data_IF_842268842226
#
_entry.id   IF_842268842226
#
_cell.length_a   1.000
_cell.length_b   1.000
_cell.length_c   1.000
_cell.angle_alpha   90.00
_cell.angle_beta   90.00
_cell.angle_gamma   90.00
#
_symmetry.space_group_name_H-M   'P 1'
#
loop_
_entity.id
_entity.type
_entity.pdbx_description
1 polymer ?
#
# COMPACT_ATOMS: atom_id res chain seq x y z
N UNK A 1 3.29 -21.36 -0.50
CA UNK A 1 3.97 -20.75 -0.90
C UNK A 1 4.57 -19.69 -1.19
N UNK A 2 3.66 -18.49 -2.05
CA UNK A 2 3.74 -17.44 -2.37
C UNK A 2 2.99 -16.57 -1.38
N UNK A 3 1.83 -16.74 -0.56
CA UNK A 3 1.66 -16.34 0.36
C UNK A 3 2.39 -16.37 1.62
N UNK A 4 3.14 -17.12 1.41
CA UNK A 4 3.89 -17.39 2.93
C UNK A 4 5.28 -16.13 2.83
N UNK A 5 6.35 -16.84 1.50
CA UNK A 5 6.82 -15.31 0.88
C UNK A 5 6.63 -13.59 1.40
N UNK A 6 4.97 -13.73 0.58
CA UNK A 6 4.71 -12.22 0.77
C UNK A 6 4.82 -11.74 2.38
N UNK A 7 4.22 -12.90 3.28
CA UNK A 7 3.81 -12.62 4.47
C UNK A 7 5.22 -12.58 5.04
N UNK A 8 6.46 -12.85 4.80
CA UNK A 8 7.70 -12.70 5.19
C UNK A 8 7.93 -11.43 4.82
N UNK A 9 8.25 -10.94 3.38
CA UNK A 9 8.90 -9.83 3.23
C UNK A 9 7.78 -8.34 3.86
N UNK A 10 6.00 -8.94 3.77
CA UNK A 10 5.72 -7.82 4.53
C UNK A 10 5.69 -7.62 5.96
N UNK A 11 6.11 -8.62 6.49
CA UNK A 11 6.85 -8.16 8.18
C UNK A 11 8.00 -7.62 8.18
N UNK A 12 9.10 -8.27 7.25
CA UNK A 12 9.78 -7.15 7.25
C UNK A 12 10.39 -5.86 6.60
N UNK A 13 8.82 -5.71 5.67
CA UNK A 13 9.03 -4.18 5.84
C UNK A 13 8.52 -3.46 7.16
N UNK A 14 7.77 -4.02 7.98
CA UNK A 14 7.43 -3.47 9.29
C UNK A 14 8.52 -3.24 10.33
N UNK A 15 9.57 -4.33 10.45
CA UNK A 15 10.81 -4.44 10.75
C UNK A 15 11.47 -3.27 10.57
N UNK A 16 11.61 -3.25 9.01
CA UNK A 16 12.60 -2.25 8.55
C UNK A 16 11.97 -0.81 8.59
N UNK A 17 11.22 -0.40 8.75
CA UNK A 17 10.46 0.70 9.03
C UNK A 17 10.76 0.89 10.46
N UNK A 18 10.72 0.28 11.35
CA UNK A 18 10.88 0.29 12.63
C UNK A 18 12.44 0.76 12.97
N UNK A 19 13.16 0.42 11.92
CA UNK A 19 14.90 0.17 11.95
C UNK A 19 14.97 1.65 11.16
N UNK A 20 14.28 2.48 10.73
CA UNK A 20 14.60 3.50 9.63
C UNK A 20 15.52 2.79 8.12
N UNK A 21 15.27 2.07 8.27
CA UNK A 21 15.50 1.17 6.83
C UNK A 21 14.55 1.06 5.81
N UNK A 22 15.25 1.47 4.70
CA UNK A 22 14.32 0.81 3.12
C UNK A 22 14.43 -0.57 3.13
N UNK A 23 13.16 -1.02 3.08
CA UNK A 23 12.60 -2.45 2.51
C UNK A 23 13.46 -2.55 1.17
N UNK A 24 13.16 -2.07 0.15
CA UNK A 24 13.39 -1.84 -1.46
C UNK A 24 14.47 -2.14 -1.58
N UNK A 25 15.44 -1.20 -1.14
CA UNK A 25 16.99 -1.62 -0.77
C UNK A 25 17.35 -3.09 0.31
N UNK A 26 16.62 -3.21 0.90
CA UNK A 26 17.13 -4.38 1.84
C UNK A 26 16.82 -5.53 0.46
N UNK A 27 15.35 -6.05 -0.10
CA UNK A 27 15.20 -6.64 -0.86
C UNK A 27 16.32 -6.58 -2.33
N UNK A 28 16.79 -5.36 -2.76
CA UNK A 28 17.58 -5.46 -4.08
C UNK A 28 19.19 -5.53 -3.52
N UNK A 29 19.61 -5.34 -2.52
CA UNK A 29 20.71 -6.01 -1.70
C UNK A 29 20.63 -7.55 -1.84
N UNK A 30 19.96 -7.95 -1.29
CA UNK A 30 19.74 -9.59 -0.93
C UNK A 30 19.15 -10.28 -2.73
N UNK A 31 18.89 -9.52 -3.24
CA UNK A 31 18.75 -10.13 -4.64
C UNK A 31 20.25 -10.10 -5.06
N UNK A 32 21.58 -9.45 -5.41
CA UNK A 32 22.46 -9.64 -5.71
C UNK A 32 23.37 -10.41 -5.63
N UNK A 33 22.85 -11.42 -4.54
CA UNK A 33 22.90 -13.00 -4.67
C UNK A 33 22.84 -14.01 -5.53
N UNK A 34 23.24 -14.61 -6.05
CA UNK A 34 23.14 -15.36 -7.40
C UNK A 34 22.48 -16.46 -7.26
N UNK A 35 22.44 -17.08 -5.62
CA UNK A 35 21.78 -17.96 -5.47
C UNK A 35 20.35 -18.27 -4.21
N UNK A 36 19.60 -18.80 -3.68
CA UNK A 36 18.65 -18.88 -2.53
C UNK A 36 18.05 -17.41 -1.98
N UNK A 37 17.92 -16.97 -3.30
CA UNK A 37 17.06 -15.23 -3.25
C UNK A 37 16.13 -15.83 -4.44
N UNK A 38 15.10 -15.72 -3.67
CA UNK A 38 13.77 -15.53 -5.16
C UNK A 38 12.99 -14.42 -4.36
N UNK A 39 12.83 -13.66 -5.52
CA UNK A 39 12.43 -12.21 -5.21
C UNK A 39 10.65 -12.08 -4.91
N UNK A 40 10.44 -11.10 -3.99
CA UNK A 40 9.13 -10.93 -3.13
C UNK A 40 8.93 -9.78 -3.01
N UNK A 41 8.38 -9.04 -3.25
CA UNK A 41 8.15 -7.67 -2.74
C UNK A 41 6.64 -7.19 -1.76
N UNK A 42 7.14 -6.57 -0.73
CA UNK A 42 6.21 -5.84 0.37
C UNK A 42 4.99 -5.42 -0.53
N UNK A 43 3.98 -5.18 0.15
CA UNK A 43 2.51 -4.49 -0.37
C UNK A 43 1.71 -3.64 0.90
N UNK A 44 0.89 -3.48 0.39
CA UNK A 44 -0.91 -3.06 1.11
C UNK A 44 -1.14 -4.41 1.36
N UNK A 45 -1.54 -5.40 0.82
CA UNK A 45 -2.14 -6.62 1.24
C UNK A 45 -1.56 -7.59 0.11
N UNK A 46 -2.50 -8.71 0.34
CA UNK A 46 -3.04 -9.71 -0.64
C UNK A 46 -3.50 -9.38 -1.47
N UNK A 47 -4.24 -10.06 -2.77
CA UNK A 47 -4.76 -9.94 -3.60
C UNK A 47 -5.10 -10.48 -4.77
N UNK A 48 -6.64 -10.64 -5.29
CA UNK A 48 -7.04 -11.76 -6.75
C UNK A 48 -7.17 -13.05 -5.81
N UNK A 49 -7.97 -13.93 -6.62
CA UNK A 49 -8.64 -15.23 -5.53
C UNK A 49 -7.57 -16.04 -5.00
N UNK A 50 -6.84 -16.75 -5.94
CA UNK A 50 -5.67 -17.49 -5.86
C UNK A 50 -5.06 -17.68 -4.41
N UNK A 51 -4.51 -16.38 -4.03
CA UNK A 51 -3.36 -16.23 -3.11
C UNK A 51 -3.59 -16.03 -2.17
N UNK A 52 -5.04 -15.35 -1.74
CA UNK A 52 -5.56 -15.16 -0.33
C UNK A 52 -6.47 -16.52 0.25
N UNK A 53 -6.86 -17.01 -0.43
CA UNK A 53 -8.31 -18.00 -0.35
C UNK A 53 -7.82 -19.29 -0.44
N UNK A 54 -6.91 -19.50 -1.39
CA UNK A 54 -6.64 -21.38 -1.89
C UNK A 54 -5.72 -22.22 -0.70
N UNK A 55 -4.60 -21.27 0.15
CA UNK A 55 -4.01 -21.51 1.43
C UNK A 55 -4.90 -21.45 2.32
N UNK A 56 -5.63 -20.54 2.68
CA UNK A 56 -7.11 -20.79 4.05
C UNK A 56 -7.20 -21.98 3.54
N UNK A 57 -8.14 -22.25 2.58
CA UNK A 57 -8.72 -23.71 2.11
C UNK A 57 -8.17 -24.87 2.79
N UNK A 58 -6.74 -25.26 2.05
CA UNK A 58 -6.18 -25.67 2.75
C UNK A 58 -5.68 -25.87 3.82
N UNK A 59 -5.51 -24.67 4.75
CA UNK A 59 -5.41 -24.57 6.28
C UNK A 59 -6.48 -25.12 7.16
N UNK A 60 -7.91 -25.02 6.32
CA UNK A 60 -9.32 -25.15 6.72
C UNK A 60 -9.03 -26.59 6.61
N UNK A 61 -9.00 -27.27 6.03
CA UNK A 61 -8.95 -28.65 5.58
C UNK A 61 -8.15 -29.50 6.15
N UNK A 62 -6.95 -28.96 6.61
CA UNK A 62 -6.47 -29.85 7.41
C UNK A 62 -6.62 -29.88 9.05
N UNK A 63 -7.03 -28.58 9.04
CA UNK A 63 -7.76 -28.92 10.47
C UNK A 63 -8.62 -29.74 10.74
N UNK A 64 -9.78 -30.19 9.90
CA UNK A 64 -10.26 -31.43 9.56
C UNK A 64 -9.69 -32.49 10.57
N UNK A 65 -8.52 -32.36 9.77
CA UNK A 65 -7.41 -33.87 10.31
C UNK A 65 -6.34 -33.57 11.51
N UNK A 66 -7.26 -32.45 12.56
CA UNK A 66 -6.87 -32.10 13.55
C UNK A 66 -4.84 -31.16 13.40
N UNK A 67 -5.08 -31.68 12.64
CA UNK A 67 -3.21 -30.71 11.78
C UNK A 67 -3.16 -29.50 11.45
N UNK A 68 -2.41 -28.50 12.35
CA UNK A 68 -2.67 -26.88 12.10
C UNK A 68 -1.15 -26.74 11.34
N UNK A 69 -1.90 -25.68 10.00
CA UNK A 69 -0.80 -25.41 9.27
C UNK A 69 -0.19 -23.88 10.05
N UNK A 70 0.57 -23.77 10.19
CA UNK A 70 1.21 -22.84 11.36
C UNK A 70 2.11 -21.63 10.45
N UNK A 71 2.60 -22.11 9.59
CA UNK A 71 3.03 -21.01 8.78
C UNK A 71 1.88 -20.31 7.11
N UNK A 72 0.91 -21.40 7.02
CA UNK A 72 0.11 -20.81 6.80
C UNK A 72 -1.13 -19.64 7.34
N UNK A 73 -1.43 -20.16 8.36
CA UNK A 73 -1.92 -18.91 8.90
C UNK A 73 -1.03 -18.13 9.79
N UNK A 74 0.03 -18.18 9.64
CA UNK A 74 0.49 -16.86 10.28
C UNK A 74 1.14 -15.78 9.38
N UNK A 75 1.11 -16.21 8.07
CA UNK A 75 1.08 -15.79 6.55
C UNK A 75 0.05 -14.92 6.38
N UNK A 76 -1.40 -15.43 6.70
CA UNK A 76 -2.11 -14.71 6.48
C UNK A 76 -3.01 -13.71 7.31
N UNK A 77 -2.32 -13.99 8.75
CA UNK A 77 -2.43 -12.86 10.13
C UNK A 77 -1.51 -11.39 9.33
N UNK A 78 -0.01 -12.07 8.90
CA UNK A 78 0.65 -11.04 8.42
C UNK A 78 0.26 -10.32 7.31
N UNK A 79 -0.13 -10.70 6.17
CA UNK A 79 -1.08 -10.50 5.31
C UNK A 79 -2.19 -9.35 5.49
N UNK A 80 -3.06 -9.91 6.13
CA UNK A 80 -4.26 -9.53 6.73
C UNK A 80 -4.43 -7.77 7.86
N UNK A 81 -2.62 -7.80 7.90
CA UNK A 81 -2.30 -6.91 8.76
C UNK A 81 -1.76 -5.18 7.88
N UNK A 82 -2.07 -5.67 6.71
CA UNK A 82 -0.69 -4.73 5.92
C UNK A 82 -2.07 -3.43 5.57
N UNK A 83 -3.49 -3.69 5.45
CA UNK A 83 -4.10 -2.72 5.14
C UNK A 83 -3.97 -1.57 6.72
N UNK A 84 -4.05 -2.35 7.61
CA UNK A 84 -4.37 -1.39 8.83
C UNK A 84 -2.91 -1.10 8.89
N UNK A 85 -1.26 -1.21 8.60
CA UNK A 85 -0.26 -0.57 8.21
C UNK A 85 -0.16 0.29 7.56
N UNK A 86 -0.93 0.06 6.07
CA UNK A 86 -0.67 1.72 5.75
C UNK A 86 -1.66 2.58 6.00
N UNK A 87 -2.53 2.37 6.74
CA UNK A 87 -3.20 3.22 7.49
C UNK A 87 -2.67 4.54 8.75
N UNK A 88 -1.71 3.49 9.16
CA UNK A 88 -0.62 3.88 10.22
C UNK A 88 0.64 4.85 9.47
N UNK A 89 0.84 4.39 7.64
CA UNK A 89 1.75 4.97 7.05
C UNK A 89 1.00 6.68 6.84
N UNK A 90 -0.59 6.07 6.56
CA UNK A 90 -0.90 7.20 6.24
C UNK A 90 -1.12 8.56 7.52
N UNK A 91 -1.65 8.43 8.79
CA UNK A 91 -1.70 8.72 9.76
C UNK A 91 0.22 9.33 9.94
N UNK A 92 1.01 8.93 9.77
CA UNK A 92 2.48 9.49 10.11
C UNK A 92 2.71 10.58 8.83
N UNK A 93 2.05 10.58 7.31
CA UNK A 93 2.52 11.13 6.34
C UNK A 93 1.64 12.29 6.84
N UNK A 94 -0.03 12.27 7.44
CA UNK A 94 -0.28 13.27 7.56
C UNK A 94 -0.24 14.37 9.05
N UNK A 95 0.34 13.49 10.04
CA UNK A 95 0.68 14.32 11.38
C UNK A 95 1.94 15.19 10.80
N UNK A 96 3.08 14.71 9.75
CA UNK A 96 4.07 15.24 9.52
C UNK A 96 3.45 17.01 9.26
N UNK A 97 2.50 17.03 8.81
CA UNK A 97 2.02 18.61 8.36
C UNK A 97 0.66 18.75 9.37
N UNK A 98 0.76 18.05 10.22
CA UNK A 98 -0.57 18.59 11.66
C UNK A 98 -2.45 18.28 10.80
N UNK A 99 -1.79 17.34 10.22
CA UNK A 99 -3.39 16.66 9.84
C UNK A 99 -3.58 15.52 10.47
N UNK A 100 -5.04 14.90 10.89
CA UNK A 100 -5.51 14.15 11.29
C UNK A 100 -6.13 13.32 9.73
N UNK A 101 -6.35 11.96 9.81
CA UNK A 101 -7.08 11.12 8.73
C UNK A 101 -7.98 11.24 8.79
N UNK A 102 -9.07 11.61 10.50
CA UNK A 102 -10.38 11.91 9.87
C UNK A 102 -10.07 13.65 9.70
N UNK A 103 -11.41 13.44 8.62
CA UNK A 103 -11.65 15.15 7.94
C UNK A 103 -10.81 15.08 6.94
N UNK A 104 -9.81 14.07 6.93
CA UNK A 104 -8.34 14.56 4.97
C UNK A 104 -9.22 13.80 3.97
N UNK A 105 -8.97 14.88 2.88
CA UNK A 105 -9.17 14.20 1.57
C UNK A 105 -8.07 13.32 1.34
N UNK A 106 -8.41 11.89 0.83
CA UNK A 106 -7.34 11.07 0.62
C UNK A 106 -8.11 10.57 -0.51
N UNK A 107 -6.88 10.75 -1.92
CA UNK A 107 -7.42 9.80 -3.09
C UNK A 107 -6.23 8.49 -3.07
N UNK A 108 -6.96 7.48 -3.13
CA UNK A 108 -6.63 6.59 -3.44
C UNK A 108 -6.09 6.21 -5.07
N UNK A 109 -5.05 5.42 -5.78
CA UNK A 109 -4.63 5.70 -6.90
C UNK A 109 -4.46 3.85 -7.24
N UNK A 110 -5.76 3.36 -7.65
CA UNK A 110 -5.73 1.83 -8.28
C UNK A 110 -6.36 1.42 -6.96
N UNK A 111 -7.68 0.35 -7.86
CA UNK A 111 -8.52 -0.34 -6.51
C UNK A 111 -8.30 -1.36 -7.20
N UNK A 112 -7.73 -1.96 -8.57
CA UNK A 112 -7.51 -3.15 -9.30
C UNK A 112 -6.48 -3.94 -8.08
N UNK A 113 -6.81 -5.34 -8.11
CA UNK A 113 -5.83 -5.85 -7.34
C UNK A 113 -4.51 -5.87 -7.49
N UNK A 114 -4.31 -5.94 -9.12
CA UNK A 114 -2.91 -5.84 -9.65
C UNK A 114 -2.82 -4.73 -11.01
N UNK A 115 -1.91 -4.14 -11.31
CA UNK A 115 -1.67 -3.42 -12.52
C UNK A 115 -2.80 -3.89 -13.51
N UNK A 116 -2.61 -2.81 -14.48
CA UNK A 116 -3.69 -3.22 -15.90
C UNK A 116 -4.35 -3.97 -16.02
N UNK A 117 -5.02 -4.24 -15.00
CA UNK A 117 -6.92 -5.52 -15.02
C UNK A 117 -7.93 -4.64 -13.83
N UNK A 118 -8.90 -4.86 -14.85
CA UNK A 118 -10.69 -4.31 -14.12
C UNK A 118 -10.85 -5.24 -12.77
N UNK A 119 -10.27 -6.13 -12.88
CA UNK A 119 -10.25 -7.21 -11.22
C UNK A 119 -10.11 -7.09 -10.27
N UNK A 120 -11.30 -6.24 -9.14
CA UNK A 120 -11.39 -5.84 -7.81
C UNK A 120 -11.32 -6.63 -6.48
N UNK A 121 -11.05 -8.39 -7.10
CA UNK A 121 -11.79 -9.28 -6.04
C UNK A 121 -10.41 -9.36 -5.08
N UNK A 122 -10.85 -9.53 -3.81
CA UNK A 122 -10.06 -9.56 -2.49
C UNK A 122 -8.91 -8.32 -2.42
N UNK A 123 -9.30 -7.04 -3.74
CA UNK A 123 -8.42 -5.69 -3.68
C UNK A 123 -8.00 -5.17 -2.23
N UNK A 124 -6.55 -5.41 -1.88
CA UNK A 124 -6.49 -4.66 -0.67
C UNK A 124 -6.55 -3.19 -0.34
N UNK A 125 -6.58 -2.72 -1.68
CA UNK A 125 -6.95 -1.47 -1.86
C UNK A 125 -8.51 -1.11 -1.62
N UNK A 126 -9.76 -2.16 -1.25
CA UNK A 126 -10.89 -2.03 -0.84
C UNK A 126 -10.95 -1.76 1.07
N UNK A 127 -9.72 -2.36 1.39
CA UNK A 127 -9.93 -2.86 2.53
C UNK A 127 -8.82 -1.67 3.39
N UNK A 128 -7.97 -0.80 2.37
CA UNK A 128 -7.66 0.44 2.39
C UNK A 128 -8.66 1.78 2.83
N UNK A 129 -9.41 1.41 1.68
CA UNK A 129 -10.79 2.43 1.62
C UNK A 129 -11.77 2.34 2.57
N UNK A 130 -11.90 1.19 2.90
CA UNK A 130 -12.98 1.02 4.32
C UNK A 130 -12.39 1.39 5.81
N UNK A 131 -11.43 0.95 5.67
CA UNK A 131 -10.65 1.51 7.54
C UNK A 131 -10.10 3.01 7.24
N UNK A 132 -10.15 3.93 6.28
CA UNK A 132 -9.89 5.07 6.21
C UNK A 132 -11.24 6.18 5.99
N UNK A 133 -12.03 5.25 5.76
CA UNK A 133 -13.83 5.46 6.08
C UNK A 133 -14.23 5.79 7.07
N UNK A 134 -13.84 4.59 7.83
CA UNK A 134 -14.17 4.26 9.37
C UNK A 134 -13.57 5.18 10.11
N UNK A 135 -12.36 5.73 9.84
CA UNK A 135 -11.62 6.76 10.86
C UNK A 135 -12.23 8.21 10.39
N UNK A 136 -13.14 8.34 9.22
CA UNK A 136 -13.89 9.29 9.32
C UNK A 136 -12.75 10.55 7.77
N UNK A 137 -12.05 9.46 7.26
CA UNK A 137 -11.32 10.43 6.02
C UNK A 137 -12.26 10.59 4.54
N UNK A 138 -12.35 11.50 3.82
CA UNK A 138 -12.66 11.61 2.70
C UNK A 138 -12.47 10.94 1.50
N UNK A 139 -13.03 10.10 1.07
CA UNK A 139 -11.99 9.06 -0.26
C UNK A 139 -12.37 9.08 -1.19
N UNK A 140 -12.00 9.32 -2.16
CA UNK A 140 -12.23 9.40 -3.57
C UNK A 140 -11.09 8.79 -4.07
N UNK A 141 -11.53 7.96 -5.49
CA UNK A 141 -10.64 7.12 -5.48
C UNK A 141 -10.09 7.17 -7.15
N UNK A 142 -9.16 6.73 -8.13
CA UNK A 142 -8.86 6.68 -9.92
C UNK A 142 -8.17 5.90 -10.07
N UNK A 143 -9.07 4.90 -10.71
CA UNK A 143 -8.66 3.82 -11.38
C UNK A 143 -8.92 3.95 -12.65
N UNK A 144 -7.89 4.08 -14.08
CA UNK A 144 -8.48 3.70 -15.07
C UNK A 144 -8.81 2.46 -15.98
N UNK A 145 -9.01 0.89 -15.00
CA UNK A 145 -9.92 0.22 -15.52
C UNK A 145 -11.16 -0.03 -14.90
N UNK A 146 -11.30 0.71 -13.46
CA UNK A 146 -12.48 0.18 -12.46
C UNK A 146 -13.34 1.53 -12.92
N UNK A 147 -14.05 1.84 -13.66
CA UNK A 147 -15.19 2.83 -13.43
C UNK A 147 -16.04 3.66 -12.20
N UNK A 148 -16.67 2.00 -11.70
CA UNK A 148 -17.30 1.82 -10.70
C UNK A 148 -16.99 0.86 -9.46
N UNK A 149 -16.72 1.18 -8.30
CA UNK A 149 -16.85 0.29 -7.39
C UNK A 149 -17.80 -0.11 -6.09
N UNK A 150 -19.04 -1.11 -6.02
CA UNK A 150 -19.97 -1.48 -5.25
C UNK A 150 -18.96 -1.60 -3.42
N UNK A 151 -19.05 -0.98 -3.06
CA UNK A 151 -18.52 -1.22 -1.55
C UNK A 151 -19.53 -1.24 -0.21
N UNK A 152 -19.83 -1.70 0.47
CA UNK A 152 -20.59 -2.11 1.44
C UNK A 152 -21.10 -0.49 1.82
N UNK A 153 -19.97 0.07 2.14
CA UNK A 153 -20.07 1.56 2.59
C UNK A 153 -20.76 2.74 1.75
N UNK A 154 -21.27 2.29 0.65
CA UNK A 154 -21.59 3.05 -0.46
C UNK A 154 -20.85 2.96 -1.43
N UNK A 155 -21.72 2.76 -2.83
CA UNK A 155 -20.86 2.91 -4.28
C UNK A 155 -20.13 4.60 -4.57
N UNK A 156 -18.88 3.67 -5.32
CA UNK A 156 -17.69 4.87 -5.56
C UNK A 156 -17.68 4.66 -6.92
N UNK A 157 -17.69 6.21 -7.67
CA UNK A 157 -16.67 6.41 -8.78
C UNK A 157 -15.41 6.73 -9.34
N UNK A 158 -14.82 5.97 -10.33
CA UNK A 158 -13.52 6.73 -10.50
C UNK A 158 -13.67 8.19 -10.88
N UNK A 159 -12.80 8.93 -10.47
CA UNK A 159 -12.63 10.80 -10.27
C UNK A 159 -11.62 10.56 -11.77
N UNK A 160 -11.44 11.66 -12.39
CA UNK A 160 -10.30 11.95 -13.11
C UNK A 160 -9.65 12.44 -12.44
N UNK A 161 -8.18 12.03 -12.72
CA UNK A 161 -6.81 12.53 -12.33
C UNK A 161 -6.44 13.61 -12.60
N UNK A 162 -6.73 14.76 -11.68
CA UNK A 162 -6.33 16.21 -12.52
C UNK A 162 -5.64 16.74 -11.34
N UNK A 163 -4.86 18.03 -11.68
CA UNK A 163 -3.86 18.88 -11.49
C UNK A 163 -4.56 19.62 -9.95
N UNK A 164 -5.77 20.29 -9.94
CA UNK A 164 -6.56 20.87 -9.40
C UNK A 164 -7.27 19.48 -8.44
N UNK A 165 -7.40 18.49 -8.20
CA UNK A 165 -8.07 17.49 -7.51
C UNK A 165 -6.51 17.12 -6.77
N UNK A 166 -5.47 16.91 -7.23
CA UNK A 166 -4.21 16.55 -6.42
C UNK A 166 -4.07 17.29 -5.97
N UNK A 167 -4.37 18.70 -6.02
CA UNK A 167 -4.12 20.19 -5.45
C UNK A 167 -5.04 20.49 -3.57
N UNK A 168 -6.13 19.97 -4.48
CA UNK A 168 -7.35 19.86 -3.24
C UNK A 168 -6.76 18.61 -2.14
N UNK A 169 -6.25 17.67 -2.38
CA UNK A 169 -6.55 16.43 -2.03
C UNK A 169 -4.90 16.75 -0.70
N UNK A 170 -4.94 15.75 0.11
CA UNK A 170 -4.53 16.19 1.68
C UNK A 170 -3.38 14.69 1.59
N UNK A 171 -4.24 13.92 0.86
CA UNK A 171 -3.68 12.60 0.85
C UNK A 171 -3.14 11.93 -0.40
N UNK A 172 -2.79 11.14 -1.09
CA UNK A 172 -2.33 10.66 -2.17
C UNK A 172 -2.12 8.89 -1.78
N UNK A 173 -2.74 7.87 -1.79
CA UNK A 173 -1.90 6.55 -1.41
C UNK A 173 -2.16 5.78 -2.78
N UNK A 174 -1.16 5.05 -2.88
CA UNK A 174 -0.75 4.35 -4.02
C UNK A 174 -1.24 3.00 -3.75
N UNK A 175 -2.16 2.41 -4.04
CA UNK A 175 -2.81 0.98 -3.79
C UNK A 175 -2.27 0.27 -4.78
N UNK A 176 -2.25 0.21 -5.80
CA UNK A 176 -1.99 -0.26 -7.28
C UNK A 176 -0.92 0.48 -8.35
N UNK A 177 -0.13 0.11 -8.53
CA UNK A 177 0.83 0.56 -9.42
C UNK A 177 0.53 0.29 -11.22
N UNK A 178 -0.44 1.55 -11.39
CA UNK A 178 -0.94 1.39 -12.83
C UNK A 178 -0.21 1.87 -13.72
N UNK A 179 0.14 1.40 -15.12
CA UNK A 179 1.12 1.67 -15.99
C UNK A 179 0.64 3.37 -16.28
N UNK A 180 -0.43 3.31 -16.57
CA UNK A 180 -1.68 4.65 -17.40
C UNK A 180 -1.70 5.40 -16.67
N UNK A 181 -1.23 5.40 -15.37
CA UNK A 181 -1.55 6.39 -14.15
C UNK A 181 0.13 7.48 -14.68
N UNK A 182 -0.19 8.94 -14.33
CA UNK A 182 1.01 10.11 -14.93
C UNK A 182 0.89 10.43 -13.13
N UNK A 183 2.40 9.11 -12.97
CA UNK A 183 3.16 9.94 -11.35
C UNK A 183 3.60 10.73 -11.02
N UNK A 184 4.41 11.39 -13.05
CA UNK A 184 5.04 13.13 -12.66
C UNK A 184 3.86 13.84 -12.91
N UNK A 185 2.81 14.06 -12.87
CA UNK A 185 1.61 14.64 -12.33
C UNK A 185 1.12 14.70 -10.72
N UNK A 186 1.22 13.36 -10.21
CA UNK A 186 1.29 13.52 -8.68
C UNK A 186 2.17 13.94 -8.56
N UNK A 187 3.25 13.69 -8.86
CA UNK A 187 4.70 14.17 -8.06
C UNK A 187 4.81 15.63 -7.84
N UNK A 188 4.44 16.49 -8.82
CA UNK A 188 4.37 17.95 -9.10
C UNK A 188 2.92 18.16 -8.52
N UNK A 189 1.99 17.78 -8.46
CA UNK A 189 0.68 18.67 -7.56
C UNK A 189 0.16 17.64 -6.27
N UNK A 190 0.64 16.64 -5.70
CA UNK A 190 0.13 16.40 -4.58
C UNK A 190 0.89 16.63 -3.26
N UNK A 191 0.85 16.68 -2.52
CA UNK A 191 1.81 17.16 -0.69
C UNK A 191 2.17 16.49 -0.25
N UNK A 192 1.17 15.28 -0.05
CA UNK A 192 1.70 13.55 0.60
C UNK A 192 1.43 12.63 -0.19
N UNK A 193 2.14 11.54 -0.91
CA UNK A 193 2.01 10.37 -1.11
C UNK A 193 2.63 9.38 0.09
N UNK A 194 1.48 7.94 -0.10
CA UNK A 194 1.73 7.29 0.60
C UNK A 194 2.25 5.85 -0.68
N UNK A 195 3.22 5.48 -0.84
CA UNK A 195 3.07 5.10 -1.94
C UNK A 195 3.96 3.39 -1.26
N UNK A 196 2.64 2.09 -0.60
CA UNK A 196 3.35 1.23 -0.53
C UNK A 196 3.69 0.20 -2.08
N UNK A 197 3.66 0.63 -3.02
CA UNK A 197 4.00 -0.70 -3.91
C UNK A 197 5.45 0.10 -4.66
N UNK A 198 5.69 1.30 -4.82
CA UNK A 198 7.21 1.86 -4.82
C UNK A 198 6.97 1.99 -6.02
N UNK A 199 5.76 2.98 -6.62
CA UNK A 199 5.21 3.18 -8.25
C UNK A 199 5.97 4.13 -8.50
N UNK A 200 6.40 5.09 -7.75
CA UNK A 200 6.93 6.35 -7.68
C UNK A 200 8.46 6.48 -7.40
N UNK A 201 8.99 5.34 -7.98
CA UNK A 201 10.78 5.20 -7.05
C UNK A 201 11.39 6.12 -8.32
N UNK A 202 11.06 5.86 -9.60
CA UNK A 202 11.67 6.82 -10.22
C UNK A 202 11.22 8.29 -10.87
N UNK A 203 10.00 8.64 -10.14
CA UNK A 203 9.29 9.67 -10.22
C UNK A 203 9.86 10.72 -9.54
N UNK A 204 10.11 12.01 -10.60
CA UNK A 204 10.43 13.29 -9.92
C UNK A 204 9.82 13.81 -9.22
N UNK A 205 9.28 13.79 -7.84
CA UNK A 205 8.36 14.45 -6.95
C UNK A 205 9.41 15.59 -6.75
N UNK A 206 8.60 16.51 -7.44
CA UNK A 206 9.10 18.19 -7.20
C UNK A 206 8.29 18.83 -5.85
N UNK A 207 7.13 18.35 -5.47
CA UNK A 207 6.15 18.85 -4.32
C UNK A 207 5.76 17.39 -3.49
N UNK A 208 5.61 16.65 -3.86
CA UNK A 208 5.22 15.93 -2.91
C UNK A 208 5.85 14.92 -2.38
N UNK A 209 5.89 14.77 -1.06
CA UNK A 209 6.89 14.15 -0.07
C UNK A 209 6.15 12.84 -0.13
N UNK A 210 6.87 11.66 -0.60
CA UNK A 210 6.74 10.45 -0.70
C UNK A 210 7.07 9.25 0.39
N UNK A 211 6.29 8.85 1.03
CA UNK A 211 6.42 7.83 2.33
C UNK A 211 6.32 6.69 1.43
N UNK A 212 7.43 5.88 1.26
CA UNK A 212 7.18 4.31 0.70
C UNK A 212 6.58 3.62 2.01
N UNK A 213 6.43 2.37 1.64
CA UNK A 213 5.83 1.17 2.90
C UNK A 213 6.55 1.04 4.18
N UNK A 214 8.08 0.90 3.79
CA UNK A 214 8.94 0.81 5.02
C UNK A 214 10.28 2.17 4.62
N UNK A 215 10.76 2.73 5.51
CA UNK A 215 12.11 4.12 5.27
C UNK A 215 11.59 5.09 5.78
N UNK A 216 12.55 6.52 5.51
CA UNK A 216 12.33 7.54 5.61
C UNK A 216 11.51 8.12 4.34
N UNK A 217 10.68 9.40 4.60
CA UNK A 217 10.27 9.54 3.32
C UNK A 217 11.12 10.34 2.38
N UNK A 218 10.63 10.70 1.43
CA UNK A 218 11.76 11.03 0.76
C UNK A 218 11.01 12.30 -0.60
N UNK A 219 11.88 13.50 -1.03
CA UNK A 219 11.44 14.21 -2.50
C UNK A 219 12.19 14.03 -2.98
N UNK A 220 11.56 13.73 -4.60
CA UNK A 220 12.42 13.73 -5.69
C UNK A 220 13.28 11.97 -5.11
N UNK A 221 14.88 12.44 -5.41
CA UNK A 221 16.10 11.59 -5.39
C UNK A 221 16.62 11.45 -3.56
N UNK A 222 15.88 13.22 -2.97
CA UNK A 222 16.50 13.26 -2.05
C UNK A 222 15.21 12.68 -0.71
N UNK A 223 16.41 11.93 0.00
CA UNK A 223 16.20 11.76 1.51
C UNK A 223 15.57 12.97 2.10
N UNK A 224 13.70 12.60 3.02
CA UNK A 224 13.20 13.80 3.64
C UNK A 224 14.17 12.98 4.75
N UNK A 225 14.71 14.18 5.87
CA UNK A 225 15.09 13.37 7.79
C UNK A 225 13.79 13.68 8.41
N UNK A 226 13.30 12.56 8.60
CA UNK A 226 11.81 12.54 9.98
C UNK A 226 11.99 13.96 10.94
N UNK A 227 11.18 14.36 11.08
CA UNK A 227 10.74 15.79 12.41
C UNK A 227 11.00 14.84 13.61
N UNK A 228 11.95 14.48 13.99
CA UNK A 228 12.16 13.72 15.76
C UNK A 228 11.50 14.79 16.60
N UNK A 229 10.52 14.29 16.62
CA UNK A 229 9.44 14.88 18.20
C UNK A 229 11.02 14.77 19.49
N UNK A 230 11.74 15.67 19.50
CA UNK A 230 12.36 15.76 20.85
C UNK A 230 13.16 17.32 20.59
N UNK A 231 12.36 17.88 21.40
CA UNK A 231 12.51 18.89 22.49
C UNK A 231 11.66 18.96 23.69
#
# INVERSE_FOLDING_TARGET
FRAVNIGLVNEMAVISDRLGIDVWEVVDAAATKPYGFMRFFPGPGLGGHCIPIDPLFLAWKMKTLQYRTRFIELAAEVNAEMPLYVIRRAAEALNSVRKSVNGSRVLVLGVAYKPDVNDTRESPALDVIALLRQRGAEVEYHDPFVPGLGLESGDLMSVELTAGRLDDTDLVIVATDHTDVDYELVGRHASLVVDPRNAMKDTEAEKAVVYPIAGPPRNGRTIVPRRTQHD
#
